data_IF_197106211209
#
_entry.id   IF_197106211209
#
_cell.length_a   1.000
_cell.length_b   1.000
_cell.length_c   1.000
_cell.angle_alpha   90.00
_cell.angle_beta   90.00
_cell.angle_gamma   90.00
#
_symmetry.space_group_name_H-M   'P 1'
#
loop_
_entity.id
_entity.type
_entity.pdbx_description
1 polymer ?
#
# COMPACT_ATOMS: atom_id res chain seq x y z
N UNK A 1 52.28 -13.49 31.70
CA UNK A 1 51.22 -14.15 31.20
C UNK A 1 49.49 -14.02 31.94
N UNK A 2 49.40 -14.52 33.63
CA UNK A 2 47.67 -14.18 33.54
C UNK A 2 47.26 -13.07 33.63
N UNK A 3 48.18 -12.03 32.97
CA UNK A 3 47.55 -10.41 33.28
C UNK A 3 47.22 -10.37 31.51
N UNK A 4 47.77 -11.01 30.64
CA UNK A 4 47.41 -11.02 29.57
C UNK A 4 46.09 -11.79 28.87
N UNK A 5 45.57 -12.96 29.42
CA UNK A 5 44.43 -13.60 29.61
C UNK A 5 43.22 -13.11 30.47
N UNK A 6 43.74 -12.16 31.94
CA UNK A 6 42.42 -11.62 32.21
C UNK A 6 42.06 -10.58 31.40
N UNK A 7 43.22 -10.08 30.44
CA UNK A 7 42.52 -9.38 29.21
C UNK A 7 41.88 -9.51 28.09
N UNK A 8 42.17 -10.77 27.81
CA UNK A 8 41.53 -11.34 26.56
C UNK A 8 40.21 -11.89 27.19
N UNK A 9 39.62 -12.29 28.54
CA UNK A 9 38.53 -12.86 28.97
C UNK A 9 37.96 -11.48 29.05
N UNK A 10 38.25 -10.45 29.37
CA UNK A 10 37.20 -9.43 29.79
C UNK A 10 36.84 -8.60 28.32
N UNK A 11 37.74 -8.81 27.29
CA UNK A 11 37.22 -8.13 25.88
C UNK A 11 36.42 -9.59 25.71
N UNK A 12 36.49 -10.99 25.59
CA UNK A 12 35.60 -11.33 25.00
C UNK A 12 34.14 -11.57 25.76
N UNK A 13 34.32 -11.56 27.02
CA UNK A 13 32.86 -11.02 27.88
C UNK A 13 32.28 -9.93 27.50
N UNK A 14 32.85 -8.91 27.32
CA UNK A 14 31.87 -7.91 27.04
C UNK A 14 31.38 -7.54 25.61
N UNK A 15 32.26 -8.62 24.39
CA UNK A 15 32.02 -8.91 23.19
C UNK A 15 30.58 -9.90 23.16
N UNK A 16 30.78 -10.91 24.15
CA UNK A 16 29.33 -11.96 24.07
C UNK A 16 28.39 -10.78 24.48
N UNK A 17 27.99 -10.41 25.75
CA UNK A 17 26.95 -9.14 26.31
C UNK A 17 26.98 -8.15 25.28
N UNK A 18 27.48 -7.64 24.47
CA UNK A 18 27.18 -6.46 23.58
C UNK A 18 26.41 -7.27 21.93
N UNK A 19 26.69 -8.91 21.86
CA UNK A 19 25.94 -9.66 21.02
C UNK A 19 24.90 -10.44 21.33
N UNK A 20 24.60 -10.43 22.79
CA UNK A 20 23.10 -10.83 23.48
C UNK A 20 22.37 -9.32 23.22
N UNK A 21 22.89 -8.26 23.37
CA UNK A 21 22.00 -7.17 23.43
C UNK A 21 21.88 -6.88 22.41
N UNK A 22 22.75 -7.19 21.43
CA UNK A 22 21.92 -6.95 19.90
C UNK A 22 20.84 -7.65 19.40
N UNK A 23 20.83 -9.25 19.88
CA UNK A 23 20.18 -9.99 19.32
C UNK A 23 18.49 -9.79 20.13
N UNK A 24 18.41 -9.56 21.09
CA UNK A 24 17.81 -9.27 21.96
C UNK A 24 17.17 -7.57 21.32
N UNK A 25 17.39 -6.78 20.93
CA UNK A 25 17.11 -5.33 20.59
C UNK A 25 16.60 -5.30 18.93
N UNK A 26 17.12 -6.26 18.46
CA UNK A 26 16.67 -7.42 16.87
C UNK A 26 15.28 -7.78 16.81
N UNK A 27 15.04 -8.75 18.13
CA UNK A 27 13.94 -9.39 18.37
C UNK A 27 12.90 -8.11 18.68
N UNK A 28 13.15 -7.29 19.99
CA UNK A 28 12.18 -6.76 20.36
C UNK A 28 11.71 -5.03 18.79
N UNK A 29 12.48 -5.12 18.06
CA UNK A 29 12.88 -4.45 17.25
C UNK A 29 11.62 -5.04 15.85
N UNK A 30 11.64 -6.01 15.78
CA UNK A 30 10.66 -6.74 14.82
C UNK A 30 9.11 -6.88 15.55
N UNK A 31 9.05 -6.81 16.70
CA UNK A 31 8.07 -7.10 17.14
C UNK A 31 7.45 -5.35 17.38
N UNK A 32 8.32 -4.55 17.29
CA UNK A 32 7.70 -3.08 17.40
C UNK A 32 7.26 -2.90 16.15
N UNK A 33 8.20 -3.05 14.83
CA UNK A 33 7.57 -3.10 13.48
C UNK A 33 6.30 -3.71 13.24
N UNK A 34 5.99 -5.00 13.54
CA UNK A 34 4.32 -5.83 13.88
C UNK A 34 3.90 -5.07 14.01
N UNK A 35 4.08 -4.44 15.77
CA UNK A 35 2.86 -3.43 16.30
C UNK A 35 2.02 -2.06 15.69
N UNK A 36 3.67 -1.73 14.67
CA UNK A 36 2.93 -0.42 14.01
C UNK A 36 2.25 -1.10 12.62
N UNK A 37 3.29 -1.81 12.09
CA UNK A 37 2.04 -2.41 11.24
C UNK A 37 0.61 -2.82 11.54
N UNK A 38 0.68 -3.40 12.70
CA UNK A 38 -0.82 -3.61 13.49
C UNK A 38 -2.30 -2.30 13.06
N UNK A 39 -1.40 -1.39 14.05
CA UNK A 39 -2.07 0.20 14.24
C UNK A 39 -2.23 0.94 13.02
N UNK A 40 -1.21 0.51 11.62
CA UNK A 40 -1.60 1.18 10.54
C UNK A 40 -2.51 0.38 9.71
N UNK A 41 -2.69 -0.87 10.21
CA UNK A 41 -3.02 -1.73 8.78
C UNK A 41 -4.75 -1.29 7.99
N UNK A 42 -5.49 -0.34 9.08
CA UNK A 42 -6.52 0.20 8.69
C UNK A 42 -6.21 1.09 7.72
N UNK A 43 -5.53 2.08 7.76
CA UNK A 43 -4.98 3.38 6.86
C UNK A 43 -4.25 2.71 5.26
N UNK A 44 -3.46 1.36 5.59
CA UNK A 44 -3.06 0.55 4.56
C UNK A 44 -4.47 0.28 3.83
N UNK A 45 -4.94 -0.75 4.70
CA UNK A 45 -6.21 -0.86 3.84
C UNK A 45 -7.49 -0.11 2.85
N UNK A 46 -7.71 1.13 3.34
CA UNK A 46 -7.89 1.89 3.03
C UNK A 46 -7.72 2.81 1.78
N UNK A 47 -6.01 2.86 1.67
CA UNK A 47 -5.33 3.21 0.77
C UNK A 47 -5.64 2.42 -0.24
N UNK A 48 -5.13 1.09 -0.03
CA UNK A 48 -5.45 -0.27 -1.47
C UNK A 48 -7.16 0.12 -1.93
N UNK A 49 -8.09 0.25 -0.79
CA UNK A 49 -9.19 -0.33 -1.60
C UNK A 49 -9.86 1.16 -2.23
N UNK A 50 -9.10 2.26 -1.93
CA UNK A 50 -9.17 3.45 -2.49
C UNK A 50 -8.59 3.57 -3.81
N UNK A 51 -7.40 3.11 -4.15
CA UNK A 51 -6.91 3.05 -5.32
C UNK A 51 -7.22 1.77 -6.55
N UNK A 52 -8.22 1.01 -6.00
CA UNK A 52 -9.10 0.19 -7.08
C UNK A 52 -10.08 1.08 -8.21
N UNK A 53 -9.73 0.63 -9.10
CA UNK A 53 -11.06 1.67 -10.44
C UNK A 53 -11.42 0.51 -10.83
N UNK A 54 -12.86 0.54 -11.17
CA UNK A 54 -13.04 -0.07 -11.85
C UNK A 54 -13.72 0.62 -13.20
N UNK A 55 -13.47 -0.15 -14.83
CA UNK A 55 -14.01 0.70 -15.89
C UNK A 55 -15.40 -0.10 -16.16
N UNK A 56 -16.41 0.92 -16.39
CA UNK A 56 -17.72 0.16 -16.82
C UNK A 56 -18.06 0.52 -19.01
N UNK A 57 -17.99 -0.42 -19.25
CA UNK A 57 -18.30 -0.61 -20.59
C UNK A 57 -19.88 -0.44 -21.04
N UNK A 58 -20.35 0.96 -21.00
CA UNK A 58 -21.54 1.07 -21.66
C UNK A 58 -22.03 0.63 -22.92
N UNK A 59 -23.24 -0.05 -22.81
CA UNK A 59 -23.91 -0.54 -24.44
C UNK A 59 -23.88 0.75 -25.79
N UNK A 60 -23.02 0.88 -26.77
CA UNK A 60 -23.31 1.54 -27.50
C UNK A 60 -24.72 2.61 -28.16
N UNK A 61 -26.13 2.28 -27.86
CA UNK A 61 -27.21 2.79 -27.87
C UNK A 61 -28.19 3.23 -26.67
N UNK A 62 -27.31 3.66 -25.68
CA UNK A 62 -27.91 4.09 -24.13
C UNK A 62 -27.97 5.58 -24.49
N UNK A 63 -29.52 5.81 -24.15
CA UNK A 63 -29.49 7.35 -23.93
C UNK A 63 -28.41 8.13 -22.91
N UNK A 64 -27.96 9.26 -22.82
CA UNK A 64 -27.16 9.51 -22.00
C UNK A 64 -27.72 10.48 -20.80
N UNK A 65 -29.35 11.04 -21.23
CA UNK A 65 -30.14 10.49 -19.85
C UNK A 65 -29.58 9.51 -18.46
N UNK A 66 -30.20 8.32 -19.43
CA UNK A 66 -30.26 7.13 -18.54
C UNK A 66 -28.36 6.80 -18.11
N UNK A 67 -27.16 6.84 -18.59
CA UNK A 67 -26.05 7.32 -18.19
C UNK A 67 -26.01 8.12 -16.85
N UNK A 68 -26.31 9.12 -16.70
CA UNK A 68 -26.20 10.14 -16.17
C UNK A 68 -27.33 9.56 -14.85
N UNK A 69 -28.16 9.29 -14.94
CA UNK A 69 -29.13 8.67 -14.05
C UNK A 69 -28.02 7.61 -12.69
N UNK A 70 -27.97 6.72 -14.18
CA UNK A 70 -27.04 5.29 -13.41
C UNK A 70 -25.24 5.81 -12.70
N UNK A 71 -24.85 7.14 -13.05
CA UNK A 71 -23.82 7.99 -12.46
C UNK A 71 -24.11 8.36 -10.97
N UNK A 72 -25.43 8.77 -11.31
CA UNK A 72 -26.07 9.62 -9.81
C UNK A 72 -26.01 8.29 -8.44
N UNK A 73 -26.67 7.47 -9.01
CA UNK A 73 -26.40 6.04 -8.35
C UNK A 73 -25.01 6.23 -7.86
N UNK A 74 -24.34 5.33 -8.68
CA UNK A 74 -22.83 4.93 -8.46
C UNK A 74 -22.76 6.22 -7.40
N UNK A 75 -22.33 7.73 -7.46
CA UNK A 75 -22.27 8.41 -6.93
C UNK A 75 -22.53 8.93 -5.31
N UNK A 76 -23.71 8.37 -5.36
CA UNK A 76 -24.32 8.37 -4.21
C UNK A 76 -24.85 7.01 -2.95
N UNK A 77 -23.44 5.97 -3.85
CA UNK A 77 -23.02 4.60 -3.21
C UNK A 77 -22.41 5.14 -1.86
N UNK A 78 -22.25 4.58 -0.97
CA UNK A 78 -21.36 4.39 0.44
C UNK A 78 -19.87 4.06 0.05
N UNK A 79 -19.73 2.75 -0.94
CA UNK A 79 -18.64 2.48 -1.25
C UNK A 79 -18.07 2.94 -2.49
N UNK A 80 -18.68 3.59 -2.82
CA UNK A 80 -17.61 4.67 -4.45
C UNK A 80 -17.05 6.16 -3.77
N UNK A 81 -15.83 5.85 -4.10
CA UNK A 81 -14.75 7.10 -3.42
C UNK A 81 -15.15 8.48 -4.66
N UNK A 82 -15.26 7.77 -5.85
CA UNK A 82 -15.22 8.55 -7.16
C UNK A 82 -16.05 8.17 -8.38
N UNK A 83 -16.82 8.57 -9.68
CA UNK A 83 -17.25 8.31 -10.36
C UNK A 83 -16.58 8.86 -11.71
N UNK A 84 -16.14 8.99 -12.93
CA UNK A 84 -15.69 9.98 -14.03
C UNK A 84 -16.76 9.20 -15.19
N UNK A 85 -17.31 9.51 -15.63
CA UNK A 85 -18.08 9.56 -17.02
C UNK A 85 -17.05 9.84 -18.20
N UNK A 86 -16.99 8.75 -19.04
CA UNK A 86 -15.95 9.25 -20.24
C UNK A 86 -16.52 9.03 -21.39
N UNK A 87 -16.91 9.94 -22.56
CA UNK A 87 -17.59 9.90 -23.70
C UNK A 87 -16.46 8.62 -24.86
N UNK A 88 -17.42 8.22 -25.53
CA UNK A 88 -16.91 7.24 -26.60
C UNK A 88 -15.43 8.02 -27.13
N UNK A 89 -15.52 9.35 -27.76
CA UNK A 89 -14.20 9.98 -28.26
C UNK A 89 -13.12 10.15 -27.08
N UNK A 90 -13.21 10.05 -25.68
CA UNK A 90 -12.60 10.33 -25.06
C UNK A 90 -11.60 9.27 -24.45
N UNK A 91 -12.57 7.98 -24.53
CA UNK A 91 -12.18 6.52 -24.56
C UNK A 91 -11.63 6.11 -25.59
N UNK A 92 -11.56 6.43 -26.74
CA UNK A 92 -10.75 6.03 -28.12
C UNK A 92 -9.29 7.04 -27.67
N UNK A 93 -9.16 8.38 -27.10
CA UNK A 93 -8.48 8.70 -27.04
C UNK A 93 -7.49 8.13 -26.04
N UNK A 94 -7.57 8.20 -24.85
CA UNK A 94 -6.89 7.50 -23.35
C UNK A 94 -6.71 5.89 -24.02
N UNK A 95 -7.32 5.42 -24.79
CA UNK A 95 -6.70 4.18 -25.30
C UNK A 95 -5.86 4.48 -26.42
N UNK A 96 -5.80 5.11 -26.91
CA UNK A 96 -4.85 5.08 -28.26
C UNK A 96 -3.56 5.88 -27.37
N UNK A 97 -3.20 6.83 -26.33
CA UNK A 97 -2.19 7.62 -25.64
C UNK A 97 -2.33 6.00 -24.49
N UNK A 98 -2.60 5.20 -24.18
CA UNK A 98 -2.03 4.12 -23.44
C UNK A 98 -1.39 3.12 -24.37
N UNK A 99 -2.37 2.94 -25.58
CA UNK A 99 -1.31 1.82 -26.45
C UNK A 99 -0.26 2.60 -26.97
N UNK A 100 0.02 4.38 -26.85
CA UNK A 100 1.65 4.29 -27.27
C UNK A 100 1.98 4.84 -28.53
N UNK A 101 0.45 4.87 -28.93
CA UNK A 101 0.76 5.42 -30.64
C UNK A 101 0.37 7.01 -30.54
N UNK A 102 1.54 7.93 -30.89
CA UNK A 102 1.68 8.77 -31.63
C UNK A 102 1.24 8.58 -33.42
#
# INVERSE_FOLDING_TARGET
>A
MQKEENKIERKRIRGAHVTTVLSIATVLFLLCIQGLMLGYAGKVSDYVKENIGFTLMIKEYTRESDIMDMKEIIDRSPYVKSSRYISKEEAAKELQEDLGQD
#
